data_IF_674835844434
#
_entry.id   IF_674835844434
#
_cell.length_a   1.000
_cell.length_b   1.000
_cell.length_c   1.000
_cell.angle_alpha   90.00
_cell.angle_beta   90.00
_cell.angle_gamma   90.00
#
_symmetry.space_group_name_H-M   'P 1'
#
loop_
_entity.id
_entity.type
_entity.pdbx_description
1 polymer ?
#
# COMPACT_ATOMS: atom_id res chain seq x y z
N UNK A 1 -7.78 -19.26 4.70
CA UNK A 1 -6.84 -19.91 5.09
C UNK A 1 -6.13 -18.83 5.94
N UNK A 2 -6.43 -17.79 5.91
CA UNK A 2 -5.57 -16.86 6.94
C UNK A 2 -6.68 -17.00 8.18
N UNK A 3 -7.96 -16.92 8.63
CA UNK A 3 -8.58 -17.56 9.09
C UNK A 3 -8.32 -18.12 10.53
N UNK A 4 -7.89 -19.69 10.16
CA UNK A 4 -7.22 -19.90 11.57
C UNK A 4 -6.48 -19.41 12.67
N UNK A 5 -5.94 -18.01 12.17
CA UNK A 5 -4.96 -16.98 13.04
C UNK A 5 -5.82 -16.14 13.80
N UNK A 6 -7.13 -15.99 13.54
CA UNK A 6 -8.04 -14.99 14.32
C UNK A 6 -8.47 -16.01 15.84
N UNK A 7 -9.33 -16.87 15.69
CA UNK A 7 -9.74 -17.67 16.66
C UNK A 7 -8.59 -18.56 17.75
N UNK A 8 -7.73 -18.26 18.12
CA UNK A 8 -7.03 -18.64 19.22
C UNK A 8 -6.69 -17.22 19.99
N UNK A 9 -7.03 -16.47 21.11
CA UNK A 9 -6.88 -16.13 22.12
C UNK A 9 -5.00 -16.16 22.65
N UNK A 10 -4.51 -15.33 22.23
CA UNK A 10 -3.79 -15.22 23.68
C UNK A 10 -2.30 -15.36 23.55
N UNK A 11 -2.18 -16.01 22.03
CA UNK A 11 -0.55 -16.28 22.02
C UNK A 11 0.07 -15.66 20.63
N UNK A 12 1.41 -15.12 20.54
CA UNK A 12 2.51 -14.68 20.09
C UNK A 12 1.37 -14.48 18.46
N UNK A 13 1.13 -13.79 17.82
CA UNK A 13 0.38 -13.92 15.94
C UNK A 13 1.76 -14.14 15.52
N UNK A 14 2.05 -15.78 15.11
CA UNK A 14 3.21 -16.12 14.85
C UNK A 14 3.31 -15.08 13.16
N UNK A 15 3.83 -14.87 12.77
CA UNK A 15 4.80 -13.57 11.59
C UNK A 15 4.84 -14.78 10.47
N UNK A 16 3.99 -14.70 9.29
CA UNK A 16 4.80 -15.32 7.60
C UNK A 16 6.07 -14.97 7.60
N UNK A 17 6.44 -16.18 7.39
CA UNK A 17 7.96 -16.29 6.85
C UNK A 17 7.87 -16.58 5.57
N UNK A 18 7.23 -17.49 4.84
CA UNK A 18 7.47 -18.09 3.70
C UNK A 18 6.05 -18.15 3.11
N UNK A 19 6.16 -17.65 1.74
CA UNK A 19 5.01 -17.73 0.69
C UNK A 19 5.28 -18.83 -0.70
N UNK A 20 4.54 -20.04 -0.98
CA UNK A 20 4.79 -20.58 -2.06
C UNK A 20 3.57 -20.16 -3.13
N UNK A 21 4.32 -19.89 -4.45
CA UNK A 21 3.10 -19.51 -5.60
C UNK A 21 2.60 -20.13 -6.56
N UNK A 22 2.80 -20.91 -6.93
CA UNK A 22 2.35 -21.38 -8.71
C UNK A 22 1.75 -20.10 -9.44
N UNK A 23 2.88 -19.40 -10.37
CA UNK A 23 2.25 -19.30 -11.46
C UNK A 23 1.82 -20.03 -12.40
N UNK A 24 0.92 -19.40 -13.62
CA UNK A 24 0.53 -20.28 -14.80
C UNK A 24 1.77 -20.75 -15.90
N UNK A 25 2.61 -20.06 -15.98
CA UNK A 25 3.31 -19.56 -17.41
C UNK A 25 5.18 -20.19 -16.85
N UNK A 26 5.37 -20.07 -15.26
CA UNK A 26 6.54 -19.45 -14.60
C UNK A 26 7.19 -20.36 -14.03
N UNK A 27 6.62 -21.22 -13.86
CA UNK A 27 6.86 -22.29 -12.12
C UNK A 27 6.32 -21.86 -11.01
N UNK A 28 6.92 -22.85 -10.06
CA UNK A 28 6.73 -22.58 -8.17
C UNK A 28 7.71 -21.36 -7.67
N UNK A 29 7.57 -20.22 -7.31
CA UNK A 29 8.18 -19.64 -6.56
C UNK A 29 7.61 -18.96 -5.07
N UNK A 30 8.99 -18.91 -4.37
CA UNK A 30 9.36 -19.40 -2.70
C UNK A 30 9.51 -18.08 -2.45
N UNK A 31 8.42 -16.89 -1.70
CA UNK A 31 8.98 -15.82 -0.83
C UNK A 31 9.26 -16.32 0.32
N UNK A 32 10.59 -16.22 0.85
CA UNK A 32 11.34 -16.46 1.82
C UNK A 32 11.65 -15.25 3.05
N UNK A 33 11.40 -14.54 4.20
CA UNK A 33 11.70 -13.24 4.59
C UNK A 33 13.16 -13.85 4.60
N UNK A 34 13.73 -12.11 4.73
CA UNK A 34 15.18 -12.37 4.51
C UNK A 34 16.02 -13.06 3.35
N UNK A 35 15.35 -13.29 2.52
CA UNK A 35 16.36 -14.04 1.07
C UNK A 35 15.54 -13.30 -0.13
N UNK A 36 16.21 -13.42 -1.21
CA UNK A 36 15.55 -13.43 -2.47
C UNK A 36 14.31 -13.89 -3.07
N UNK A 37 14.07 -13.57 -4.37
CA UNK A 37 12.96 -14.59 -4.79
C UNK A 37 13.74 -16.20 -4.92
N UNK A 38 12.77 -16.71 -4.53
CA UNK A 38 13.47 -18.27 -5.26
C UNK A 38 12.32 -18.77 -6.15
N UNK A 39 13.09 -19.90 -7.06
CA UNK A 39 12.16 -20.46 -7.85
C UNK A 39 12.07 -21.67 -7.28
N UNK A 40 11.45 -22.71 -7.46
CA UNK A 40 11.38 -24.15 -7.59
C UNK A 40 10.82 -24.80 -8.58
N UNK A 41 12.03 -25.51 -9.23
CA UNK A 41 12.08 -26.22 -10.66
C UNK A 41 12.81 -27.64 -9.84
N UNK A 42 12.24 -29.10 -10.43
CA UNK A 42 12.47 -30.34 -10.16
C UNK A 42 13.61 -30.42 -8.72
N UNK A 43 13.01 -29.75 -8.00
CA UNK A 43 13.53 -30.02 -6.62
C UNK A 43 15.06 -29.63 -6.48
N UNK A 44 14.54 -28.43 -6.86
CA UNK A 44 15.80 -27.09 -6.86
C UNK A 44 15.36 -25.91 -6.30
N UNK A 45 15.83 -25.20 -5.47
CA UNK A 45 15.62 -23.71 -5.16
C UNK A 45 16.92 -22.85 -6.30
N UNK A 46 16.37 -21.84 -7.27
CA UNK A 46 17.62 -20.76 -7.65
C UNK A 46 16.95 -19.37 -7.42
N UNK A 47 17.76 -18.62 -7.24
CA UNK A 47 17.20 -17.15 -7.23
C UNK A 47 16.79 -16.96 -8.27
N UNK A 48 15.81 -16.03 -8.37
CA UNK A 48 15.35 -15.90 -9.67
C UNK A 48 15.77 -13.89 -10.24
N UNK A 49 16.78 -13.11 -9.51
CA UNK A 49 17.41 -11.91 -10.09
C UNK A 49 17.97 -11.55 -9.00
N UNK A 50 18.99 -10.55 -9.32
CA UNK A 50 19.50 -9.63 -7.86
C UNK A 50 19.59 -10.05 -6.82
N UNK A 51 20.70 -10.58 -6.03
CA UNK A 51 20.64 -10.78 -4.59
C UNK A 51 20.17 -9.85 -3.69
N UNK A 52 19.82 -8.56 -3.91
CA UNK A 52 19.70 -6.82 -3.37
C UNK A 52 17.82 -7.11 -3.22
N UNK A 53 17.20 -7.93 -3.77
CA UNK A 53 16.03 -7.73 -3.49
C UNK A 53 15.35 -8.79 -2.75
N UNK A 54 15.56 -8.65 -1.30
CA UNK A 54 15.35 -9.24 -0.39
C UNK A 54 14.02 -9.16 0.13
N UNK A 55 13.44 -10.38 0.60
CA UNK A 55 11.47 -10.36 1.16
C UNK A 55 12.23 -9.70 2.39
N UNK A 56 11.46 -8.28 2.23
CA UNK A 56 11.80 -7.63 3.99
C UNK A 56 10.77 -7.97 5.25
N UNK A 57 9.25 -9.03 4.78
CA UNK A 57 8.14 -8.92 5.21
C UNK A 57 7.07 -9.59 4.40
N UNK A 58 6.21 -10.15 4.97
CA UNK A 58 4.79 -10.44 4.42
C UNK A 58 4.09 -10.49 5.77
N UNK A 59 2.95 -9.69 4.85
CA UNK A 59 1.43 -9.68 6.07
C UNK A 59 0.53 -10.13 5.09
N UNK A 60 -0.43 -10.69 5.78
CA UNK A 60 -1.89 -11.13 5.52
C UNK A 60 -2.80 -9.96 5.21
N UNK A 61 -3.29 -9.08 4.78
CA UNK A 61 -4.08 -8.15 4.79
C UNK A 61 -5.60 -8.66 5.19
N UNK A 62 -6.52 -7.56 5.74
CA UNK A 62 -7.68 -7.92 6.05
C UNK A 62 -8.81 -8.67 5.05
N UNK A 63 -7.80 -8.43 3.99
CA UNK A 63 -8.84 -9.19 2.62
C UNK A 63 -8.08 -10.87 2.30
N UNK A 64 -7.66 -11.24 3.25
CA UNK A 64 -6.86 -12.59 3.18
C UNK A 64 -5.77 -12.33 1.78
N UNK A 65 -5.56 -10.76 1.00
CA UNK A 65 -4.37 -11.50 0.38
C UNK A 65 -3.25 -10.80 1.02
N UNK A 66 -2.26 -11.41 0.57
CA UNK A 66 -0.68 -11.52 1.16
C UNK A 66 0.18 -10.35 0.68
N UNK A 67 0.65 -9.74 0.58
CA UNK A 67 1.26 -8.70 0.46
C UNK A 67 2.95 -9.14 0.54
N UNK A 68 3.37 -9.44 0.11
CA UNK A 68 5.21 -9.52 0.24
C UNK A 68 5.93 -8.39 -0.04
N UNK A 69 6.56 -7.62 1.14
CA UNK A 69 7.67 -6.32 0.83
C UNK A 69 8.58 -6.94 0.07
N UNK A 70 9.58 -5.76 -0.48
CA UNK A 70 10.95 -6.45 -1.02
C UNK A 70 12.04 -5.28 -0.53
N UNK A 71 13.02 -5.51 -0.05
CA UNK A 71 14.02 -4.32 -0.17
C UNK A 71 13.81 -3.14 -1.72
N UNK A 72 14.09 -3.74 -2.54
CA UNK A 72 14.19 -2.90 -4.09
C UNK A 72 12.93 -2.64 -4.88
N UNK A 73 12.10 -3.71 -4.81
CA UNK A 73 10.73 -3.23 -6.01
C UNK A 73 9.57 -3.36 -4.74
N UNK A 74 8.94 -2.73 -5.41
CA UNK A 74 7.20 -2.37 -4.95
C UNK A 74 6.61 -3.83 -4.45
N UNK A 75 6.09 -3.81 -3.58
CA UNK A 75 5.35 -5.25 -2.58
C UNK A 75 4.86 -5.79 -3.63
N UNK A 76 4.44 -6.91 -3.48
CA UNK A 76 3.47 -7.78 -4.40
C UNK A 76 3.00 -8.03 -3.38
N UNK A 77 1.19 -8.19 -3.66
CA UNK A 77 0.24 -8.34 -4.02
C UNK A 77 -0.60 -9.28 -4.27
N UNK A 78 -0.55 -10.87 -3.77
CA UNK A 78 -1.36 -11.85 -3.88
C UNK A 78 -2.68 -12.40 -3.16
N UNK A 79 -3.27 -12.27 -4.17
CA UNK A 79 -5.06 -12.93 -3.56
C UNK A 79 -4.80 -14.53 -3.31
N UNK A 80 -5.21 -15.10 -2.33
CA UNK A 80 -5.20 -16.20 -1.79
C UNK A 80 -5.46 -17.74 -2.61
N UNK A 81 -6.01 -17.66 -3.54
CA UNK A 81 -6.30 -18.40 -4.89
C UNK A 81 -4.64 -18.51 -5.54
N UNK A 82 -3.73 -17.22 -5.32
CA UNK A 82 -2.44 -17.76 -6.14
C UNK A 82 -1.63 -18.27 -5.39
N UNK A 83 -1.78 -18.99 -4.04
CA UNK A 83 -1.39 -19.31 -2.49
C UNK A 83 -1.12 -20.69 -2.94
N UNK A 84 0.61 -21.52 -2.86
CA UNK A 84 0.13 -22.83 -2.65
C UNK A 84 0.28 -23.06 -1.17
N UNK A 85 1.15 -22.21 -0.37
CA UNK A 85 1.85 -22.76 0.95
C UNK A 85 1.88 -21.55 1.65
N UNK A 86 1.72 -21.58 2.94
CA UNK A 86 2.01 -20.29 3.86
C UNK A 86 2.83 -21.05 4.74
N UNK A 87 3.70 -20.37 5.25
CA UNK A 87 4.89 -21.12 6.33
C UNK A 87 4.77 -19.72 7.21
N UNK A 88 5.04 -20.50 8.78
CA UNK A 88 5.01 -19.66 9.78
C UNK A 88 6.63 -20.45 10.64
N UNK A 89 7.84 -19.93 10.75
CA UNK A 89 8.88 -20.14 10.94
C UNK A 89 8.96 -20.26 12.97
N UNK A 90 9.39 -21.14 13.37
CA UNK A 90 9.53 -21.66 14.83
C UNK A 90 10.92 -21.02 14.72
N UNK A 91 10.86 -20.23 16.20
CA UNK A 91 12.00 -19.66 16.47
C UNK A 91 13.28 -20.42 16.72
N UNK A 92 12.68 -21.44 17.33
CA UNK A 92 14.38 -22.32 17.42
C UNK A 92 14.60 -23.08 15.91
N UNK A 93 14.29 -22.85 15.23
CA UNK A 93 14.63 -23.76 13.78
C UNK A 93 15.45 -22.67 12.86
N UNK A 94 16.85 -22.65 12.00
CA UNK A 94 16.90 -22.06 11.47
C UNK A 94 16.59 -22.34 10.05
N UNK A 95 16.69 -21.44 9.13
CA UNK A 95 15.72 -21.26 7.83
C UNK A 95 15.92 -22.66 7.09
N UNK A 96 17.16 -22.97 6.90
CA UNK A 96 17.32 -24.18 5.81
C UNK A 96 16.63 -25.76 6.64
N UNK A 97 16.93 -25.98 8.23
CA UNK A 97 16.10 -26.50 8.51
C UNK A 97 14.68 -26.84 8.99
N UNK A 98 14.18 -25.69 8.74
CA UNK A 98 13.07 -25.50 8.84
C UNK A 98 12.16 -25.91 7.10
N UNK A 99 13.09 -24.82 6.16
CA UNK A 99 12.90 -25.33 5.09
C UNK A 99 12.99 -27.16 4.72
N UNK A 100 13.94 -28.02 5.09
CA UNK A 100 14.23 -29.18 5.04
C UNK A 100 13.00 -29.95 5.61
N UNK A 101 12.12 -29.78 6.97
CA UNK A 101 11.07 -30.22 7.38
C UNK A 101 9.28 -29.79 6.53
N UNK A 102 9.83 -28.87 5.91
CA UNK A 102 8.60 -28.68 5.50
C UNK A 102 9.02 -29.00 3.22
N UNK A 103 10.00 -30.08 3.55
CA UNK A 103 10.40 -31.24 2.35
C UNK A 103 10.37 -29.51 0.82
N UNK A 104 10.98 -28.94 1.27
CA UNK A 104 12.06 -28.25 0.58
C UNK A 104 13.38 -28.56 0.29
N UNK A 105 14.07 -28.39 -0.79
CA UNK A 105 15.29 -28.53 -1.22
C UNK A 105 16.04 -27.70 -0.40
N UNK A 106 17.85 -27.69 -0.28
CA UNK A 106 18.77 -26.78 0.29
C UNK A 106 18.33 -25.22 -0.29
N UNK A 107 18.97 -25.02 0.58
CA UNK A 107 18.96 -23.09 -0.05
C UNK A 107 20.10 -23.07 -0.53
N UNK A 108 19.82 -22.14 -2.16
CA UNK A 108 20.82 -22.03 -2.94
C UNK A 108 22.30 -21.22 -2.50
N UNK A 109 23.23 -21.78 -2.73
CA UNK A 109 24.38 -20.83 -2.50
C UNK A 109 24.33 -19.18 -3.34
N UNK A 110 24.26 -18.69 -2.34
CA UNK A 110 24.12 -16.92 -2.63
C UNK A 110 25.77 -16.63 -3.38
N UNK A 111 26.40 -16.24 -4.21
CA UNK A 111 27.58 -16.08 -4.35
C UNK A 111 28.29 -14.43 -4.19
N UNK A 112 27.00 -13.67 -3.99
CA UNK A 112 27.55 -12.85 -3.23
C UNK A 112 26.87 -12.83 -1.89
N UNK A 113 27.86 -11.87 -0.70
CA UNK A 113 27.57 -12.23 0.46
C UNK A 113 25.89 -11.47 0.62
N UNK A 114 24.92 -12.18 0.95
CA UNK A 114 23.50 -11.53 1.22
C UNK A 114 23.77 -10.65 2.66
N UNK A 115 23.08 -9.67 2.25
CA UNK A 115 23.75 -8.54 3.70
C UNK A 115 22.97 -9.38 4.84
N UNK A 116 24.01 -9.94 6.09
CA UNK A 116 24.01 -10.73 6.81
C UNK A 116 22.95 -10.46 7.87
N UNK A 117 22.31 -9.49 7.92
CA UNK A 117 22.01 -8.87 8.86
C UNK A 117 20.56 -8.40 8.24
N UNK A 118 19.42 -8.81 8.93
CA UNK A 118 18.21 -8.98 8.61
C UNK A 118 17.69 -7.37 9.18
N UNK A 119 17.27 -6.04 8.56
CA UNK A 119 17.21 -4.51 9.36
C UNK A 119 15.68 -4.63 9.57
N UNK A 120 15.28 -3.68 10.45
CA UNK A 120 14.43 -2.88 10.34
C UNK A 120 13.18 -4.27 9.78
N UNK A 121 12.64 -4.70 10.43
CA UNK A 121 11.51 -6.06 10.02
C UNK A 121 10.28 -5.05 10.57
N UNK A 122 9.38 -5.22 9.79
CA UNK A 122 8.04 -4.74 9.66
C UNK A 122 7.07 -4.94 10.09
N UNK A 123 6.20 -4.51 11.42
CA UNK A 123 4.71 -5.51 11.23
C UNK A 123 3.91 -4.23 11.52
N UNK A 124 2.84 -4.27 10.93
CA UNK A 124 1.77 -3.73 10.11
C UNK A 124 0.83 -3.88 11.51
N UNK A 125 0.64 -2.18 11.61
CA UNK A 125 -0.60 -1.96 12.85
C UNK A 125 -2.23 -1.36 11.69
N UNK A 126 -3.11 -1.91 12.63
CA UNK A 126 -4.53 -1.74 11.44
C UNK A 126 -5.27 -0.81 11.85
N UNK A 127 -4.95 -0.18 13.29
CA UNK A 127 -5.58 0.97 14.02
C UNK A 127 -4.69 2.51 14.01
N UNK A 128 -4.65 3.59 14.44
CA UNK A 128 -4.27 4.72 14.59
C UNK A 128 -3.45 4.26 15.79
N UNK A 129 -2.22 4.42 15.74
CA UNK A 129 -2.04 4.54 17.32
C UNK A 129 -1.93 5.57 18.38
N UNK A 130 -1.61 5.67 19.54
CA UNK A 130 -2.20 6.68 20.19
C UNK A 130 -0.89 7.99 20.77
N UNK A 131 0.06 7.14 20.51
CA UNK A 131 1.21 8.06 19.98
C UNK A 131 2.20 7.27 19.33
N UNK A 132 2.67 8.04 18.39
CA UNK A 132 3.74 7.81 17.43
C UNK A 132 4.52 8.76 16.38
N UNK A 133 5.34 8.55 15.30
CA UNK A 133 5.97 9.26 15.01
C UNK A 133 5.33 9.30 13.72
N UNK A 134 5.28 10.52 12.46
CA UNK A 134 4.65 10.34 11.30
C UNK A 134 6.25 11.09 10.54
N UNK A 135 6.40 9.87 9.29
CA UNK A 135 7.35 9.96 8.85
C UNK A 135 7.20 10.28 7.15
N UNK A 136 7.63 11.23 6.54
CA UNK A 136 7.65 11.16 4.69
C UNK A 136 9.61 11.16 4.21
N UNK A 137 9.48 11.23 3.35
CA UNK A 137 10.56 11.50 2.37
C UNK A 137 10.00 11.87 1.13
N UNK A 138 11.18 12.97 0.66
CA UNK A 138 11.06 12.77 -0.90
C UNK A 138 12.54 12.17 -1.78
N UNK A 139 12.04 12.24 -2.41
CA UNK A 139 13.15 11.04 -3.46
C UNK A 139 14.05 11.84 -4.42
N UNK A 140 15.89 11.85 -4.39
CA UNK A 140 16.02 12.12 -5.63
C UNK A 140 16.80 11.13 -6.67
N UNK A 141 16.70 11.16 -7.82
CA UNK A 141 17.23 10.09 -8.78
C UNK A 141 18.56 10.04 -8.82
N UNK A 142 19.36 8.96 -9.49
CA UNK A 142 20.57 8.71 -9.26
C UNK A 142 20.96 8.94 -11.11
N UNK A 143 21.54 9.36 -11.25
CA UNK A 143 22.25 9.82 -12.35
C UNK A 143 23.89 9.78 -12.29
N UNK A 144 24.81 9.47 -13.57
CA UNK A 144 25.74 9.46 -14.23
C UNK A 144 26.12 10.40 -15.06
N UNK A 145 27.00 11.21 -14.98
CA UNK A 145 27.07 12.28 -16.40
C UNK A 145 28.09 11.55 -17.05
N UNK A 146 27.75 11.32 -18.48
CA UNK A 146 28.42 10.92 -19.64
C UNK A 146 29.00 12.41 -20.42
N UNK A 147 30.21 12.36 -20.51
CA UNK A 147 30.73 13.53 -21.60
C UNK A 147 30.20 12.46 -22.91
N UNK A 148 29.98 13.23 -23.57
CA UNK A 148 29.36 13.05 -25.29
C UNK A 148 29.98 14.01 -26.37
N UNK A 149 31.23 13.99 -26.64
CA UNK A 149 32.24 15.23 -27.29
C UNK A 149 31.90 16.42 -26.36
N UNK A 150 30.97 17.62 -26.79
CA UNK A 150 30.49 19.01 -26.07
C UNK A 150 29.65 18.61 -25.13
N UNK A 151 28.31 17.68 -25.11
CA UNK A 151 27.37 17.32 -24.66
C UNK A 151 27.89 16.67 -23.37
N UNK A 152 26.87 17.16 -22.38
CA UNK A 152 26.84 16.08 -20.81
C UNK A 152 25.61 15.73 -20.82
N UNK A 153 25.54 14.42 -21.72
CA UNK A 153 24.39 13.29 -21.09
C UNK A 153 23.95 13.14 -19.26
N UNK A 154 22.57 13.30 -18.69
CA UNK A 154 22.39 12.35 -17.65
C UNK A 154 21.84 11.29 -17.98
N UNK A 155 22.77 10.50 -17.91
CA UNK A 155 22.01 9.07 -17.60
C UNK A 155 21.36 8.61 -16.66
N UNK A 156 20.38 8.04 -16.35
CA UNK A 156 19.97 7.42 -15.17
C UNK A 156 20.76 6.30 -14.62
N UNK A 157 20.89 6.31 -13.32
CA UNK A 157 21.85 4.76 -12.86
C UNK A 157 21.26 4.07 -11.92
N UNK A 158 21.92 2.68 -11.56
CA UNK A 158 21.64 1.74 -9.97
C UNK A 158 22.92 1.90 -10.05
N UNK A 159 22.64 2.20 -7.85
CA UNK A 159 23.80 1.82 -7.21
C UNK A 159 23.22 1.74 -6.57
N UNK A 160 23.57 0.31 -6.04
CA UNK A 160 23.45 -0.50 -4.32
C UNK A 160 21.78 -0.92 -4.76
N UNK A 161 21.23 -1.21 -5.90
CA UNK A 161 20.31 -2.03 -5.99
C UNK A 161 19.14 -1.08 -6.86
N UNK A 162 19.58 0.35 -6.44
CA UNK A 162 18.34 1.27 -6.45
C UNK A 162 18.92 2.79 -7.15
N UNK A 163 17.39 3.18 -8.18
CA UNK A 163 17.66 3.87 -9.06
C UNK A 163 17.38 5.20 -8.68
N UNK A 164 17.31 5.49 -7.21
CA UNK A 164 16.85 6.97 -6.73
C UNK A 164 17.02 6.83 -4.70
N UNK A 165 17.17 7.60 -4.22
CA UNK A 165 17.02 7.45 -2.99
C UNK A 165 16.74 8.57 -1.84
N UNK A 166 16.46 8.73 -0.73
CA UNK A 166 15.98 9.37 0.20
C UNK A 166 17.11 11.31 -0.03
N UNK A 167 16.24 11.63 -0.62
CA UNK A 167 16.85 13.39 -0.26
C UNK A 167 16.45 14.35 0.35
N UNK A 168 15.42 14.21 0.91
CA UNK A 168 14.66 14.77 2.01
C UNK A 168 14.58 13.23 3.06
N UNK A 169 14.13 13.73 4.71
CA UNK A 169 13.48 13.15 5.22
C UNK A 169 13.30 14.02 6.42
N UNK A 170 11.97 13.77 7.11
CA UNK A 170 11.17 14.56 7.97
C UNK A 170 10.29 13.41 9.11
N UNK A 171 10.48 13.33 10.46
CA UNK A 171 9.76 12.88 10.83
C UNK A 171 8.96 14.12 12.39
N UNK A 172 8.01 14.11 12.61
CA UNK A 172 6.88 14.50 13.32
C UNK A 172 6.38 13.69 14.87
N UNK A 173 6.64 13.82 15.89
CA UNK A 173 6.04 12.59 16.96
C UNK A 173 4.29 13.35 17.24
N UNK A 174 3.85 12.87 17.58
CA UNK A 174 1.80 13.11 17.82
C UNK A 174 2.02 12.07 18.92
N UNK A 175 0.84 12.70 20.17
CA UNK A 175 0.92 12.00 21.36
C UNK A 175 -0.90 12.50 21.13
N UNK A 176 -2.19 11.55 20.85
CA UNK A 176 -3.13 11.92 21.65
C UNK A 176 -3.59 12.83 20.48
N UNK A 177 -3.36 13.31 19.36
CA UNK A 177 -3.73 14.44 18.33
C UNK A 177 -2.91 15.55 18.23
N UNK A 178 -1.70 15.78 19.75
CA UNK A 178 -1.19 16.59 19.60
C UNK A 178 0.36 16.48 19.41
N UNK A 179 1.06 17.21 18.93
CA UNK A 179 2.34 17.18 18.39
C UNK A 179 3.47 17.62 19.57
N UNK A 180 4.57 16.88 19.55
CA UNK A 180 5.57 16.29 20.83
C UNK A 180 6.64 16.69 20.53
N UNK A 181 7.65 17.02 21.35
CA UNK A 181 9.17 17.26 21.39
C UNK A 181 10.10 16.76 20.27
N UNK A 182 9.42 15.22 19.66
CA UNK A 182 10.18 14.83 18.09
C UNK A 182 10.07 15.24 17.07
N UNK A 183 11.02 15.74 16.68
CA UNK A 183 10.95 16.73 15.56
C UNK A 183 13.04 16.43 14.56
N UNK A 184 12.19 15.62 13.51
CA UNK A 184 13.59 15.63 12.68
C UNK A 184 13.35 16.32 10.69
N UNK A 185 13.75 17.12 10.34
CA UNK A 185 13.68 17.71 9.16
C UNK A 185 15.40 17.56 8.27
N UNK A 186 15.59 16.89 7.54
CA UNK A 186 16.99 16.43 6.98
C UNK A 186 17.26 16.68 5.68
N UNK A 187 17.67 17.06 5.05
CA UNK A 187 18.32 16.88 3.90
C UNK A 187 19.41 15.59 3.58
N UNK A 188 19.46 14.88 2.50
CA UNK A 188 20.88 13.72 2.19
C UNK A 188 21.39 14.86 1.00
N UNK A 189 22.60 14.55 0.97
CA UNK A 189 23.27 14.63 -0.48
C UNK A 189 23.92 13.17 -0.53
N UNK A 190 24.02 13.20 -1.54
CA UNK A 190 24.54 11.97 -2.33
C UNK A 190 24.96 12.31 -3.71
N UNK A 191 26.09 11.67 -4.28
CA UNK A 191 27.32 11.98 -5.35
C UNK A 191 26.69 11.71 -6.39
N UNK A 192 25.69 10.72 -6.68
CA UNK A 192 24.89 10.52 -7.60
C UNK A 192 23.52 11.07 -8.15
N UNK A 193 22.99 12.40 -7.14
CA UNK A 193 22.05 12.76 -7.19
C UNK A 193 22.77 13.99 -8.38
N UNK A 194 21.52 14.69 -9.28
CA UNK A 194 21.22 15.86 -9.68
C UNK A 194 22.10 17.37 -9.13
N UNK A 195 22.88 17.83 -10.38
CA UNK A 195 23.43 19.55 -9.28
C UNK A 195 21.74 20.16 -9.13
N UNK A 196 20.69 19.91 -9.72
CA UNK A 196 19.13 20.84 -9.67
C UNK A 196 18.99 20.40 -8.30
N UNK A 197 18.93 18.93 -7.99
CA UNK A 197 18.56 18.25 -6.65
C UNK A 197 19.58 19.07 -5.41
N UNK A 198 20.98 19.34 -5.62
CA UNK A 198 22.12 20.26 -4.74
C UNK A 198 21.01 21.09 -4.73
N UNK A 199 20.79 21.77 -5.62
CA UNK A 199 20.72 23.35 -5.85
C UNK A 199 19.08 23.70 -4.73
N UNK A 200 18.06 22.83 -5.25
CA UNK A 200 16.86 22.61 -4.41
C UNK A 200 17.30 22.42 -2.60
N UNK A 201 18.36 21.26 -2.58
CA UNK A 201 18.70 21.70 -0.90
C UNK A 201 19.26 22.68 -0.50
N UNK A 202 19.99 23.38 -0.86
CA UNK A 202 20.32 24.55 -0.80
C UNK A 202 19.83 25.67 -0.80
N UNK A 203 18.58 25.70 -1.54
CA UNK A 203 17.58 26.95 -1.44
C UNK A 203 16.88 26.43 -0.10
N UNK A 204 16.48 25.43 0.19
CA UNK A 204 15.04 24.85 1.37
C UNK A 204 16.22 25.33 2.54
N UNK A 205 17.12 24.91 2.40
CA UNK A 205 18.33 25.13 4.05
C UNK A 205 18.51 26.67 3.87
N UNK A 206 18.93 27.01 3.08
CA UNK A 206 19.92 28.79 3.14
C UNK A 206 21.19 28.20 3.67
N UNK A 207 21.66 27.10 3.50
CA UNK A 207 22.98 26.93 3.80
C UNK A 207 23.75 26.98 2.48
N UNK A 208 25.46 27.37 2.99
CA UNK A 208 26.76 26.99 2.09
C UNK A 208 26.63 25.60 1.53
N UNK A 209 27.06 25.65 0.38
CA UNK A 209 27.57 24.18 -0.12
C UNK A 209 28.32 23.53 0.58
N UNK A 210 29.54 24.26 1.28
CA UNK A 210 30.25 23.18 2.44
C UNK A 210 29.66 22.98 3.40
N UNK A 211 28.74 23.70 3.84
CA UNK A 211 27.96 23.03 5.32
C UNK A 211 26.57 22.23 4.71
N UNK A 212 25.69 22.71 3.77
CA UNK A 212 24.63 21.72 2.98
C UNK A 212 25.70 20.08 3.24
N UNK A 213 26.78 19.95 3.05
CA UNK A 213 27.09 19.09 2.30
C UNK A 213 27.75 17.91 3.63
N UNK A 214 28.02 18.75 4.55
CA UNK A 214 28.38 18.60 6.11
C UNK A 214 26.95 17.56 6.59
N UNK A 215 26.31 18.89 7.08
CA UNK A 215 24.96 18.36 7.19
C UNK A 215 24.04 17.36 6.89
N UNK A 216 24.20 17.18 5.33
CA UNK A 216 23.15 16.33 4.69
C UNK A 216 24.25 15.03 4.77
N UNK A 217 25.24 15.20 5.08
CA UNK A 217 25.94 13.38 5.23
C UNK A 217 25.06 12.78 5.50
N UNK A 218 25.16 11.29 4.65
CA UNK A 218 24.33 9.92 4.53
C UNK A 218 24.52 9.95 5.77
N UNK A 219 25.58 9.44 6.79
CA UNK A 219 25.82 8.96 7.97
C UNK A 219 25.33 9.41 8.94
N UNK A 220 25.48 10.80 9.20
CA UNK A 220 25.24 11.67 10.22
C UNK A 220 23.59 11.63 10.16
N UNK A 221 22.95 11.82 8.92
CA UNK A 221 21.76 12.02 9.22
C UNK A 221 20.98 10.52 9.39
N UNK A 222 21.30 9.52 8.85
CA UNK A 222 20.76 8.33 9.54
C UNK A 222 21.15 8.07 10.69
N UNK A 223 22.35 8.27 11.55
CA UNK A 223 22.53 8.55 12.91
C UNK A 223 21.03 9.62 13.90
N UNK A 224 20.80 10.63 13.03
CA UNK A 224 20.08 11.30 13.69
C UNK A 224 18.68 10.25 13.50
N UNK A 225 18.40 9.87 12.52
CA UNK A 225 17.35 9.15 11.95
C UNK A 225 16.90 8.08 13.05
N UNK A 226 18.01 7.46 13.54
CA UNK A 226 18.30 6.53 14.53
C UNK A 226 17.78 6.97 16.03
N UNK A 227 18.69 7.84 16.41
CA UNK A 227 18.46 9.26 17.70
C UNK A 227 16.92 9.24 17.76
N UNK A 228 16.51 10.09 16.63
CA UNK A 228 15.29 10.69 16.63
C UNK A 228 14.11 9.90 16.46
N UNK A 229 13.95 9.21 15.50
CA UNK A 229 12.95 8.39 15.27
C UNK A 229 12.74 6.80 15.71
N UNK A 230 13.59 6.00 15.42
CA UNK A 230 13.92 4.74 16.22
C UNK A 230 14.22 4.16 17.31
N UNK A 231 14.95 5.05 18.09
CA UNK A 231 15.43 4.50 19.34
C UNK A 231 14.79 4.96 20.36
N UNK A 232 13.29 5.75 20.06
CA UNK A 232 12.24 5.76 20.99
C UNK A 232 11.00 4.71 20.80
N UNK A 233 11.29 3.93 20.01
CA UNK A 233 10.55 2.53 19.67
C UNK A 233 9.06 2.75 20.28
N UNK A 234 8.40 4.15 18.92
CA UNK A 234 7.21 4.36 18.99
C UNK A 234 7.02 3.82 17.52
N UNK A 235 5.66 3.84 17.23
CA UNK A 235 4.98 3.22 15.81
C UNK A 235 5.36 4.27 14.81
N UNK A 236 5.46 3.76 13.52
CA UNK A 236 6.02 4.78 12.46
C UNK A 236 4.77 5.24 11.75
N UNK A 237 4.10 5.98 11.56
CA UNK A 237 3.21 6.46 10.43
C UNK A 237 3.52 7.05 9.09
N UNK A 238 3.19 6.22 8.29
CA UNK A 238 3.69 6.65 6.48
C UNK A 238 2.26 7.05 6.29
N UNK A 239 2.11 7.99 5.09
CA UNK A 239 0.91 8.27 4.46
C UNK A 239 0.89 6.70 3.11
N UNK A 240 1.74 6.36 2.49
CA UNK A 240 2.25 5.18 1.71
C UNK A 240 3.64 4.65 2.35
N UNK A 241 3.64 3.62 2.81
CA UNK A 241 5.05 3.56 3.44
C UNK A 241 6.46 2.72 2.88
N UNK A 242 5.89 2.17 1.12
CA UNK A 242 6.26 1.43 0.49
C UNK A 242 8.02 1.87 -0.27
N UNK A 243 7.77 3.46 -0.65
CA UNK A 243 8.77 3.79 -1.12
C UNK A 243 9.65 4.40 0.15
N UNK A 244 9.32 4.90 1.39
CA UNK A 244 10.24 5.45 2.05
C UNK A 244 10.74 4.55 3.06
N UNK A 245 10.29 3.42 3.16
CA UNK A 245 10.45 2.19 3.80
C UNK A 245 11.86 1.11 3.29
N UNK A 246 11.19 1.44 1.59
CA UNK A 246 12.54 0.80 0.96
C UNK A 246 13.18 1.93 0.67
N UNK A 247 13.79 3.13 0.77
CA UNK A 247 14.65 3.51 0.79
C UNK A 247 15.64 3.63 1.68
N UNK A 248 14.63 3.88 3.24
CA UNK A 248 15.67 3.79 4.44
C UNK A 248 16.04 2.28 4.87
N UNK A 249 15.75 1.55 4.49
CA UNK A 249 15.89 0.15 4.64
C UNK A 249 17.22 0.03 3.73
N UNK A 250 17.32 0.46 2.64
CA UNK A 250 18.45 0.47 1.68
C UNK A 250 19.82 1.13 2.24
N UNK A 251 19.32 2.41 2.57
CA UNK A 251 20.35 3.22 3.06
C UNK A 251 21.21 2.73 4.45
N UNK A 252 20.19 2.37 5.11
CA UNK A 252 20.85 1.55 6.48
C UNK A 252 21.43 -0.35 6.37
N UNK A 253 21.01 -0.78 5.40
CA UNK A 253 21.43 -2.01 5.01
C UNK A 253 22.91 -1.31 4.15
N UNK A 254 22.93 -0.38 3.49
CA UNK A 254 24.19 -0.23 2.61
C UNK A 254 25.71 0.07 3.57
N UNK A 255 24.95 0.91 4.67
CA UNK A 255 25.94 1.53 5.44
C UNK A 255 25.85 1.50 6.64
N UNK A 256 25.44 0.23 7.09
CA UNK A 256 25.83 -0.65 8.17
C UNK A 256 26.48 -1.01 9.04
N UNK A 257 27.75 -1.21 8.91
CA UNK A 257 29.23 -1.31 9.41
C UNK A 257 29.61 -0.21 10.05
N UNK A 258 29.23 0.95 9.32
CA UNK A 258 29.53 2.75 9.64
C UNK A 258 28.70 2.93 10.91
N UNK A 259 28.06 1.90 11.69
CA UNK A 259 26.85 2.53 12.86
C UNK A 259 27.62 1.56 13.90
N UNK A 260 27.69 1.79 15.02
CA UNK A 260 28.45 1.48 16.28
C UNK A 260 27.17 0.37 16.98
N UNK A 261 27.92 -0.72 18.02
CA UNK A 261 27.21 -1.82 18.40
C UNK A 261 25.87 -1.46 18.99
N UNK A 262 25.50 -0.37 19.20
CA UNK A 262 24.06 0.07 20.27
C UNK A 262 23.19 0.66 19.01
N UNK A 263 23.36 1.39 17.65
CA UNK A 263 22.75 1.78 16.93
C UNK A 263 22.18 0.61 15.88
N UNK A 264 23.22 -0.12 15.68
CA UNK A 264 22.93 -1.61 15.07
C UNK A 264 22.00 -2.44 15.61
N UNK A 265 22.14 -2.55 17.08
CA UNK A 265 21.29 -2.74 17.63
C UNK A 265 19.88 -2.43 17.67
N UNK A 266 19.48 -1.09 17.53
CA UNK A 266 18.48 -0.16 17.04
C UNK A 266 17.57 -0.77 15.93
N UNK A 267 18.51 -1.05 14.67
CA UNK A 267 18.53 -1.33 13.76
C UNK A 267 17.52 -2.67 13.68
N UNK A 268 18.51 -3.68 14.71
CA UNK A 268 17.31 -4.79 14.32
C UNK A 268 15.92 -5.16 15.18
N UNK A 269 15.77 -4.24 15.85
CA UNK A 269 14.77 -4.05 16.42
C UNK A 269 13.22 -4.48 15.43
N UNK A 270 12.07 -5.34 15.45
CA UNK A 270 11.02 -4.98 14.82
C UNK A 270 10.01 -3.79 14.93
N UNK A 271 9.68 -2.75 13.79
CA UNK A 271 9.67 -1.47 13.17
C UNK A 271 7.96 -2.37 13.40
N UNK A 272 6.99 -1.10 14.21
CA UNK A 272 5.80 -0.84 14.13
C UNK A 272 5.51 -0.23 13.19
N UNK A 273 4.34 -0.21 12.10
CA UNK A 273 4.16 0.41 10.52
C UNK A 273 2.60 0.81 10.60
N UNK A 274 1.88 1.87 10.42
CA UNK A 274 0.70 2.07 10.07
C UNK A 274 0.76 2.94 9.15
N UNK A 275 0.24 1.81 7.83
CA UNK A 275 -0.13 2.66 6.46
C UNK A 275 -1.28 3.48 6.22
N UNK A 276 -1.36 4.94 6.05
CA UNK A 276 -2.61 5.96 5.96
C UNK A 276 -3.22 5.61 5.06
N UNK A 277 -3.05 5.32 3.76
CA UNK A 277 -3.29 4.28 2.43
C UNK A 277 -4.27 3.88 2.59
N UNK A 278 -3.74 2.31 3.19
CA UNK A 278 -4.36 1.41 3.58
C UNK A 278 -5.41 1.58 5.05
N UNK A 279 -5.13 2.22 5.23
CA UNK A 279 -6.56 2.58 5.97
C UNK A 279 -7.47 3.81 5.61
N UNK A 280 -6.77 4.68 4.99
CA UNK A 280 -8.07 5.43 3.51
C UNK A 280 -8.61 4.32 3.16
N UNK A 281 -8.22 3.09 2.47
CA UNK A 281 -8.87 2.18 1.81
C UNK A 281 -9.67 1.77 2.30
N UNK A 282 -9.68 1.49 3.72
CA UNK A 282 -10.32 0.45 4.71
C UNK A 282 -11.76 1.49 5.40
N UNK A 283 -12.03 2.71 5.01
CA UNK A 283 -12.49 3.97 5.42
C UNK A 283 -13.49 4.02 4.58
N UNK A 284 -12.95 4.12 3.25
CA UNK A 284 -13.39 3.97 2.13
C UNK A 284 -14.53 2.66 1.26
N UNK A 285 -13.88 1.21 1.97
CA UNK A 285 -14.27 0.13 1.80
C UNK A 285 -16.04 0.01 2.83
N UNK A 286 -16.07 0.43 3.93
CA UNK A 286 -16.97 0.29 4.89
C UNK A 286 -18.38 1.21 4.56
N UNK A 287 -18.04 1.90 3.24
CA UNK A 287 -19.31 2.20 2.79
C UNK A 287 -19.74 1.65 1.27
N UNK A 288 -19.32 0.85 0.75
CA UNK A 288 -19.00 0.07 -0.56
C UNK A 288 -19.92 -1.23 -0.48
N UNK A 289 -21.50 -1.39 -0.71
CA UNK A 289 -22.17 -2.49 -0.42
C UNK A 289 -21.90 -3.72 -1.00
N UNK A 290 -21.09 -3.43 -2.17
CA UNK A 290 -20.54 -3.95 -3.21
C UNK A 290 -19.35 -4.59 -3.44
N UNK A 291 -18.51 -3.67 -2.78
CA UNK A 291 -17.09 -3.94 -3.34
C UNK A 291 -16.13 -3.64 -2.21
N UNK A 292 -16.92 -4.37 -0.96
CA UNK A 292 -16.14 -4.35 0.35
C UNK A 292 -14.70 -4.85 -0.22
N UNK A 293 -13.18 -4.22 0.22
CA UNK A 293 -11.85 -4.83 -0.21
C UNK A 293 -11.35 -4.15 -1.47
N UNK A 294 -11.45 -2.87 -1.58
CA UNK A 294 -10.81 -2.64 -2.80
C UNK A 294 -9.73 -1.98 -2.57
N UNK A 295 -8.97 -1.84 -2.70
CA UNK A 295 -7.67 -0.80 -2.89
C UNK A 295 -7.57 -0.05 -3.30
N UNK A 296 -8.00 1.70 -2.64
CA UNK A 296 -7.62 2.63 -3.60
C UNK A 296 -6.03 3.42 -3.35
N UNK A 297 -5.86 3.62 -4.65
CA UNK A 297 -4.29 4.05 -4.87
C UNK A 297 -4.78 6.14 -4.85
N UNK A 298 -5.16 6.31 -4.07
CA UNK A 298 -4.93 8.15 -4.15
C UNK A 298 -3.69 8.62 -3.67
N UNK A 299 -3.66 9.96 -4.00
CA UNK A 299 -2.38 10.49 -3.34
C UNK A 299 -2.65 11.54 -2.19
N UNK A 300 -2.03 11.40 -1.20
CA UNK A 300 -1.78 12.34 -0.15
C UNK A 300 -2.90 13.46 -0.11
N UNK A 301 -2.23 14.22 -1.66
CA UNK A 301 -2.57 15.46 -1.77
C UNK A 301 -4.32 15.41 -1.97
N UNK A 302 -4.78 14.45 -2.70
CA UNK A 302 -6.23 14.30 -2.83
C UNK A 302 -7.04 13.97 -2.17
N UNK A 303 -6.60 13.13 -1.22
CA UNK A 303 -7.43 13.15 0.32
C UNK A 303 -7.48 13.95 1.43
N UNK A 304 -6.29 14.93 1.20
CA UNK A 304 -6.44 16.02 1.57
C UNK A 304 -6.99 16.93 1.25
N UNK A 305 -7.11 17.32 -0.10
CA UNK A 305 -8.30 18.27 -0.43
C UNK A 305 -9.78 17.54 -0.21
N UNK A 306 -9.80 16.57 -0.44
CA UNK A 306 -11.87 16.16 -0.47
C UNK A 306 -11.71 16.16 1.24
N UNK A 307 -10.96 15.99 2.42
CA UNK A 307 -10.78 16.72 3.94
C UNK A 307 -10.83 17.64 4.14
N UNK A 308 -10.49 19.04 2.94
CA UNK A 308 -10.17 20.22 3.41
C UNK A 308 -9.34 20.44 4.05
N UNK A 309 -8.11 20.16 3.98
CA UNK A 309 -6.78 19.95 4.41
C UNK A 309 -6.05 20.64 3.23
N UNK A 310 -5.16 21.69 3.47
CA UNK A 310 -4.75 22.50 2.48
C UNK A 310 -2.81 22.50 3.17
N UNK A 311 -1.92 22.22 2.24
CA UNK A 311 -0.89 22.13 2.21
C UNK A 311 -0.40 23.16 1.18
N UNK A 312 0.38 24.22 1.78
CA UNK A 312 0.98 25.26 1.20
C UNK A 312 1.97 25.20 0.70
N UNK A 313 2.90 23.33 1.35
CA UNK A 313 3.76 23.32 0.40
C UNK A 313 4.23 22.03 -0.12
N UNK A 314 3.38 21.71 -1.04
CA UNK A 314 3.50 20.14 -1.71
C UNK A 314 4.89 19.84 -2.43
N UNK A 315 5.41 18.52 -1.93
CA UNK A 315 6.79 18.07 -2.77
C UNK A 315 7.51 18.11 -1.56
N UNK A 316 7.40 18.68 -0.21
CA UNK A 316 8.25 18.65 1.58
C UNK A 316 7.79 17.54 2.27
N UNK A 317 8.90 17.25 2.56
CA UNK A 317 8.56 16.13 3.21
C UNK A 317 7.62 16.47 5.17
N UNK A 318 8.64 17.91 5.25
CA UNK A 318 8.05 18.49 6.47
C UNK A 318 6.28 18.69 6.66
N UNK A 319 6.17 19.17 5.42
CA UNK A 319 4.72 19.59 5.45
C UNK A 319 3.90 18.41 5.09
N UNK A 320 4.71 17.19 4.13
CA UNK A 320 3.71 16.00 3.50
C UNK A 320 3.64 15.13 5.08
N UNK A 321 4.55 14.84 5.86
CA UNK A 321 4.23 14.45 7.29
C UNK A 321 2.97 15.16 8.18
N UNK A 322 3.45 16.11 8.16
CA UNK A 322 2.22 17.08 8.93
C UNK A 322 0.77 17.07 8.34
N UNK A 323 0.95 17.00 7.20
CA UNK A 323 -0.79 16.84 6.55
C UNK A 323 -1.09 14.90 6.29
N UNK A 324 -0.31 14.40 6.32
CA UNK A 324 -0.65 12.84 6.56
C UNK A 324 -1.44 12.64 8.47
N UNK A 325 -0.53 13.03 9.05
CA UNK A 325 -1.02 13.54 10.76
C UNK A 325 -2.40 13.77 10.33
N UNK A 326 -3.11 15.00 9.71
CA UNK A 326 -4.10 15.85 9.97
C UNK A 326 -5.16 14.71 8.95
N UNK A 327 -4.75 14.12 7.83
CA UNK A 327 -5.45 13.60 7.09
C UNK A 327 -5.73 12.05 8.03
N UNK A 328 -5.16 11.77 8.64
CA UNK A 328 -5.42 10.14 9.31
C UNK A 328 -6.13 10.52 10.30
N UNK A 329 -6.03 11.54 10.70
CA UNK A 329 -7.02 12.27 12.57
C UNK A 329 -8.19 12.00 11.52
N UNK A 330 -8.62 13.35 10.78
CA UNK A 330 -9.88 13.32 9.77
C UNK A 330 -10.56 11.78 9.28
N UNK A 331 -9.86 10.83 8.39
CA UNK A 331 -10.05 9.60 8.08
C UNK A 331 -10.92 8.73 9.42
N UNK A 332 -9.85 9.07 11.37
CA UNK A 332 -10.87 8.39 12.12
C UNK A 332 -11.88 8.92 12.20
N UNK A 333 -11.83 10.67 12.39
CA UNK A 333 -13.52 10.85 12.30
C UNK A 333 -14.40 10.48 11.48
N UNK A 334 -14.39 10.35 9.95
CA UNK A 334 -14.85 9.49 9.36
C UNK A 334 -15.43 8.44 9.27
N UNK A 335 -14.34 7.59 9.77
CA UNK A 335 -14.57 6.44 10.16
C UNK A 335 -15.02 6.26 11.75
N UNK A 336 -15.34 7.04 12.53
CA UNK A 336 -16.45 6.98 13.44
C UNK A 336 -17.90 7.26 13.10
N UNK A 337 -17.96 7.76 12.25
CA UNK A 337 -19.86 8.48 11.44
C UNK A 337 -20.11 6.82 10.93
N UNK A 338 -21.41 6.89 11.60
CA UNK A 338 -22.71 6.04 10.78
C UNK A 338 -22.61 6.02 9.47
N UNK A 339 -22.21 5.39 8.67
CA UNK A 339 -22.53 4.72 7.33
C UNK A 339 -24.22 5.16 6.55
N UNK A 340 -24.56 6.61 6.54
CA UNK A 340 -25.83 6.71 5.35
C UNK A 340 -26.10 6.01 4.63
N UNK A 341 -27.41 5.16 4.47
CA UNK A 341 -27.68 3.83 3.56
C UNK A 341 -29.12 4.84 2.76
N UNK A 342 -28.63 5.47 1.45
CA UNK A 342 -30.13 6.15 1.11
C UNK A 342 -30.60 4.86 0.80
N UNK A 343 -32.14 5.02 0.75
CA UNK A 343 -33.38 4.71 0.49
C UNK A 343 -33.70 5.40 -0.70
N UNK A 344 -34.45 3.92 -1.93
CA UNK A 344 -35.31 4.76 -3.23
C UNK A 344 -35.98 5.62 -2.50
N UNK A 345 -35.89 7.14 -3.68
CA UNK A 345 -37.00 7.92 -3.13
C UNK A 345 -38.21 7.57 -3.70
N UNK A 346 -38.82 8.08 -2.73
CA UNK A 346 -40.54 8.09 -3.16
C UNK A 346 -41.04 8.79 -3.84
N UNK A 347 -42.09 8.53 -4.59
CA UNK A 347 -42.46 10.14 -5.67
C UNK A 347 -43.56 10.83 -4.59
N UNK A 348 -43.45 11.84 -4.75
CA UNK A 348 -43.99 13.00 -4.28
C UNK A 348 -45.13 13.11 -4.68
N UNK A 349 -46.29 12.32 -3.74
CA UNK A 349 -47.52 12.46 -3.88
C UNK A 349 -48.01 13.68 -4.33
N UNK A 350 -47.96 14.57 -5.23
CA UNK A 350 -48.75 15.61 -4.65
C UNK A 350 -50.38 15.27 -4.35
N UNK A 351 -50.88 15.90 -3.29
CA UNK A 351 -52.11 16.00 -3.11
C UNK A 351 -52.81 16.87 -4.15
N UNK A 352 -53.65 16.52 -5.46
CA UNK A 352 -54.23 17.25 -6.21
C UNK A 352 -55.10 16.25 -7.22
N UNK A 353 -56.31 15.61 -6.63
CA UNK A 353 -57.13 14.86 -7.05
C UNK A 353 -58.34 14.86 -6.05
N UNK A 354 -58.50 16.06 -5.82
CA UNK A 354 -60.01 15.98 -5.41
C UNK A 354 -60.91 15.25 -6.12
N UNK A 355 -61.51 13.76 -5.85
CA UNK A 355 -63.12 13.55 -5.60
C UNK A 355 -63.40 13.42 -6.93
N UNK A 356 -63.69 12.67 -7.81
CA UNK A 356 -64.75 12.14 -8.48
C UNK A 356 -65.58 11.00 -8.19
N UNK A 357 -66.47 11.03 -7.54
CA UNK A 357 -67.21 9.86 -6.97
C UNK A 357 -67.20 8.26 -8.10
N UNK A 358 -67.28 7.53 -7.05
CA UNK A 358 -67.65 6.35 -7.97
C UNK A 358 -68.95 5.40 -8.17
N UNK A 359 -69.22 4.88 -8.82
CA UNK A 359 -70.09 3.72 -8.35
C UNK A 359 -69.34 2.19 -8.78
N UNK A 360 -69.61 2.14 -7.42
CA UNK A 360 -69.33 0.67 -6.21
C UNK A 360 -69.56 -0.56 -8.10
N UNK A 361 -68.33 -1.25 -8.61
CA UNK A 361 -68.01 -2.59 -8.53
C UNK A 361 -67.13 -2.94 -8.92
N UNK A 362 -65.81 -3.11 -8.57
CA UNK A 362 -64.99 -4.09 -8.99
C UNK A 362 -64.09 -4.82 -7.98
N UNK A 363 -63.75 -5.83 -7.94
CA UNK A 363 -62.54 -6.84 -7.16
C UNK A 363 -61.91 -6.05 -6.88
N UNK A 364 -60.73 -6.26 -5.73
CA UNK A 364 -59.21 -6.27 -5.89
C UNK A 364 -58.34 -6.93 -7.16
N UNK A 365 -58.50 -6.02 -8.34
CA UNK A 365 -57.22 -6.17 -9.04
C UNK A 365 -56.05 -5.70 -8.34
N UNK A 366 -55.26 -6.49 -8.32
CA UNK A 366 -53.55 -5.54 -8.11
C UNK A 366 -53.20 -5.95 -9.74
N UNK A 367 -52.65 -5.21 -10.12
CA UNK A 367 -51.65 -4.50 -11.32
C UNK A 367 -50.40 -5.75 -11.41
N UNK A 368 -50.32 -6.92 -11.59
CA UNK A 368 -49.37 -7.69 -12.04
C UNK A 368 -49.82 -7.19 -13.24
N UNK A 369 -48.33 -6.42 -13.60
CA UNK A 369 -48.31 -6.03 -15.24
C UNK A 369 -47.03 -7.58 -15.74
N UNK A 370 -47.73 -8.24 -16.20
CA UNK A 370 -47.11 -9.16 -16.79
C UNK A 370 -46.23 -8.69 -18.16
N UNK A 371 -45.00 -8.94 -17.42
CA UNK A 371 -44.13 -8.15 -18.99
C UNK A 371 -44.39 -9.35 -19.97
N UNK A 372 -44.44 -8.97 -21.86
CA UNK A 372 -45.08 -9.74 -22.39
C UNK A 372 -43.71 -9.99 -23.15
N UNK A 373 -42.95 -10.95 -22.62
CA UNK A 373 -41.55 -11.06 -22.90
C UNK A 373 -41.54 -11.62 -24.55
N UNK A 374 -42.59 -11.96 -25.27
CA UNK A 374 -42.76 -12.91 -27.01
C UNK A 374 -42.57 -11.02 -27.67
N UNK A 375 -43.36 -10.06 -27.07
CA UNK A 375 -43.40 -8.95 -27.77
C UNK A 375 -42.29 -8.26 -27.62
N UNK A 376 -41.26 -8.29 -26.97
CA UNK A 376 -39.79 -7.79 -26.63
C UNK A 376 -38.88 -8.34 -27.49
N UNK A 377 -38.91 -10.13 -28.03
CA UNK A 377 -38.01 -10.53 -28.88
C UNK A 377 -38.53 -10.29 -30.13
N UNK A 378 -39.66 -10.30 -30.51
CA UNK A 378 -40.44 -9.82 -32.23
C UNK A 378 -39.88 -8.24 -32.32
N UNK A 379 -39.63 -7.62 -31.32
CA UNK A 379 -39.24 -6.07 -31.81
C UNK A 379 -37.89 -6.10 -31.97
N UNK A 380 -37.15 -6.83 -31.14
CA UNK A 380 -35.39 -7.42 -31.22
C UNK A 380 -35.21 -7.54 -32.61
N UNK A 381 -36.10 -8.39 -33.39
CA UNK A 381 -35.81 -9.56 -33.84
C UNK A 381 -36.29 -8.58 -35.43
N UNK A 382 -37.22 -7.26 -35.39
CA UNK A 382 -37.28 -6.14 -36.12
C UNK A 382 -36.50 -5.30 -36.10
N UNK A 383 -35.13 -5.40 -35.59
CA UNK A 383 -33.91 -4.43 -35.59
C UNK A 383 -33.77 -3.23 -34.67
N UNK A 384 -34.94 -3.52 -33.77
CA UNK A 384 -35.18 -2.00 -32.49
C UNK A 384 -34.17 -2.30 -31.64
N UNK A 385 -33.79 -0.96 -31.05
CA UNK A 385 -32.74 -0.96 -29.96
C UNK A 385 -33.31 -0.73 -28.82
N UNK A 386 -32.37 -1.26 -27.99
CA UNK A 386 -33.18 -2.18 -26.57
C UNK A 386 -34.00 -0.74 -25.81
N UNK A 387 -33.88 1.00 -26.13
CA UNK A 387 -34.17 1.77 -25.70
C UNK A 387 -35.65 2.13 -26.20
N UNK A 388 -35.82 1.45 -27.65
CA UNK A 388 -36.90 1.97 -28.32
C UNK A 388 -37.75 0.27 -27.60
N UNK A 389 -37.93 -0.46 -27.46
CA UNK A 389 -38.51 -1.45 -26.92
C UNK A 389 -38.84 -1.19 -25.65
N UNK A 390 -37.81 -0.98 -24.74
CA UNK A 390 -38.19 -0.52 -23.57
C UNK A 390 -38.96 0.97 -23.51
N UNK A 391 -39.11 1.87 -23.89
CA UNK A 391 -40.66 2.39 -24.37
C UNK A 391 -41.76 1.80 -25.05
N UNK A 392 -41.57 0.56 -26.40
CA UNK A 392 -43.09 0.44 -26.71
C UNK A 392 -43.38 -0.78 -25.99
N UNK A 393 -42.72 -1.13 -25.09
CA UNK A 393 -43.41 -2.41 -24.13
C UNK A 393 -43.30 -1.92 -22.51
N UNK A 394 -42.79 -0.72 -22.34
CA UNK A 394 -43.12 0.18 -20.73
C UNK A 394 -42.46 -0.68 -20.15
N UNK A 395 -41.11 -1.10 -20.08
CA UNK A 395 -40.27 -2.06 -19.54
C UNK A 395 -38.82 -0.88 -19.29
N UNK A 396 -37.79 -1.26 -18.22
CA UNK A 396 -36.61 -0.96 -18.32
C UNK A 396 -35.62 -1.25 -19.42
N UNK A 397 -34.67 -0.43 -20.38
CA UNK A 397 -33.84 -1.22 -20.86
C UNK A 397 -32.67 -2.17 -20.62
N UNK A 398 -32.22 -2.22 -19.22
CA UNK A 398 -31.96 -3.08 -18.71
C UNK A 398 -32.71 -4.45 -18.91
N UNK A 399 -34.01 -4.62 -17.92
CA UNK A 399 -35.65 -5.78 -18.73
C UNK A 399 -35.37 -6.16 -19.47
N UNK A 400 -35.44 -5.13 -20.93
CA UNK A 400 -35.46 -5.29 -22.39
C UNK A 400 -34.21 -6.43 -22.70
N UNK A 401 -32.79 -5.50 -22.21
CA UNK A 401 -31.47 -6.60 -22.38
C UNK A 401 -31.35 -7.59 -22.05
N UNK A 402 -32.03 -8.30 -20.77
CA UNK A 402 -32.02 -9.41 -20.00
C UNK A 402 -33.37 -10.36 -20.48
N UNK A 403 -33.96 -9.95 -20.82
CA UNK A 403 -34.91 -10.91 -21.56
C UNK A 403 -34.22 -11.30 -23.03
N UNK A 404 -33.84 -10.51 -23.96
CA UNK A 404 -33.34 -10.74 -25.38
C UNK A 404 -32.23 -11.80 -24.78
N UNK A 405 -31.26 -11.52 -23.79
CA UNK A 405 -29.87 -12.15 -23.52
C UNK A 405 -30.14 -13.72 -23.17
N UNK A 406 -31.19 -13.80 -22.32
CA UNK A 406 -32.17 -14.96 -22.19
C UNK A 406 -32.36 -16.14 -22.75
N UNK A 407 -33.21 -15.37 -24.01
CA UNK A 407 -33.14 -15.82 -25.41
C UNK A 407 -31.88 -16.66 -26.35
N UNK A 408 -30.93 -16.07 -25.88
CA UNK A 408 -29.68 -16.83 -26.77
C UNK A 408 -29.15 -17.52 -25.69
#
# INVERSE_FOLDING_TARGET
>A
MCKNASERSGKERMQIALIERQTPNDGRYLYLVGWPVLKLTDRQLTVMAKVTNLVVGITCNAREQVQIAFSETKPLILGTGKINRIGHKPAELTDVDWLMELGYPSLPKIDQPMPAQLIMTCQQLTEIPARYIVVDCEFGSYYRTQQAGSDQLLQQVTVDGVNQSIFQISALGFADGHRTTTYLNRFLDNPHFSAAQTLIGLQKTGLSLAEYRREAAIIDVLRAVIEVVLQPGLPLVFWNQANDLKYLINLFTVHYDAFNAAEQAVLKQPLQVFDGSQYMSDVINRSNVGRQNNHYDLPLSGVAGLLNVINSTPHDALWDALTTHEVIRRLRDVRGKKVLRLTEPQPLITESSRQVAEPANAQPHQPVHRIDQQQVLELRAMGRTYRQIAVACNISVSTAWQIVKASQ
#
